data_IF_069578684472
#
_entry.id   IF_069578684472
#
_cell.length_a   1.000
_cell.length_b   1.000
_cell.length_c   1.000
_cell.angle_alpha   90.00
_cell.angle_beta   90.00
_cell.angle_gamma   90.00
#
_symmetry.space_group_name_H-M   'P 1'
#
loop_
_entity.id
_entity.type
_entity.pdbx_description
1 polymer ?
#
# COMPACT_ATOMS: atom_id res chain seq x y z
N UNK A 1 0.23 -24.24 -9.88
CA UNK A 1 -0.60 -23.42 -10.94
C UNK A 1 -0.91 -22.02 -10.07
N UNK A 2 0.01 -20.82 -10.52
CA UNK A 2 -0.08 -19.78 -10.03
C UNK A 2 -1.40 -19.08 -10.43
N UNK A 3 -2.36 -18.90 -9.68
CA UNK A 3 -3.46 -17.88 -9.63
C UNK A 3 -3.30 -16.66 -10.18
N UNK A 4 -3.71 -16.26 -11.74
CA UNK A 4 -3.18 -14.35 -11.57
C UNK A 4 -4.66 -13.81 -11.48
N UNK A 5 -4.45 -13.55 -10.22
CA UNK A 5 -5.10 -12.43 -9.98
C UNK A 5 -4.79 -11.18 -10.45
N UNK A 6 -6.14 -10.61 -11.24
CA UNK A 6 -5.42 -9.08 -11.84
C UNK A 6 -6.07 -8.30 -10.73
N UNK A 7 -5.09 -7.40 -10.52
CA UNK A 7 -5.97 -6.40 -9.40
C UNK A 7 -6.00 -5.19 -9.91
N UNK A 8 -6.88 -4.94 -10.35
CA UNK A 8 -6.73 -3.40 -10.97
C UNK A 8 -6.56 -2.18 -9.73
N UNK A 9 -5.82 -1.24 -10.50
CA UNK A 9 -5.50 -0.41 -9.04
C UNK A 9 -6.17 0.66 -8.88
N UNK A 10 -7.42 1.10 -9.94
CA UNK A 10 -7.92 2.32 -9.36
C UNK A 10 -9.47 1.53 -8.65
N UNK A 11 -9.80 0.41 -8.69
CA UNK A 11 -10.66 -0.19 -7.83
C UNK A 11 -9.34 -0.45 -6.63
N UNK A 12 -8.34 -0.68 -6.55
CA UNK A 12 -7.74 -1.03 -4.80
C UNK A 12 -7.73 0.59 -4.29
N UNK A 13 -7.01 1.74 -5.09
CA UNK A 13 -7.12 2.63 -4.64
C UNK A 13 -8.84 3.05 -4.05
N UNK A 14 -9.59 3.31 -4.53
CA UNK A 14 -10.59 3.18 -4.06
C UNK A 14 -11.27 2.40 -2.83
N UNK A 15 -11.41 1.46 -2.89
CA UNK A 15 -11.40 0.64 -1.40
C UNK A 15 -10.61 0.77 -0.47
N UNK A 16 -9.13 1.02 -0.72
CA UNK A 16 -8.42 1.14 0.69
C UNK A 16 -8.39 2.80 1.19
N UNK A 17 -9.02 3.55 0.05
CA UNK A 17 -8.93 5.32 0.60
C UNK A 17 -10.56 5.48 1.33
N UNK A 18 -11.72 4.53 0.90
CA UNK A 18 -13.25 4.60 1.95
C UNK A 18 -12.69 3.74 3.25
N UNK A 19 -11.47 3.18 3.62
CA UNK A 19 -10.79 2.74 4.67
C UNK A 19 -9.47 2.97 5.30
N UNK A 20 -10.03 4.24 6.26
CA UNK A 20 -9.20 4.91 6.46
C UNK A 20 -8.33 4.58 7.79
N UNK A 21 -8.99 3.17 8.62
CA UNK A 21 -7.71 1.88 9.40
C UNK A 21 -6.94 1.27 8.52
N UNK A 22 -7.02 1.29 6.70
CA UNK A 22 -5.88 0.99 6.17
C UNK A 22 -4.44 1.94 5.86
N UNK A 23 -4.56 2.86 5.73
CA UNK A 23 -4.08 4.00 5.43
C UNK A 23 -3.30 5.22 6.22
N UNK A 24 -4.28 5.76 7.52
CA UNK A 24 -4.73 6.73 8.13
C UNK A 24 -4.13 6.55 9.38
N UNK A 25 -2.92 6.57 9.87
CA UNK A 25 -2.30 6.41 10.95
C UNK A 25 -2.72 7.34 12.17
N UNK A 26 -3.52 8.53 12.01
CA UNK A 26 -4.03 9.39 12.91
C UNK A 26 -5.29 8.75 13.90
N UNK A 27 -6.51 7.76 13.16
CA UNK A 27 -6.96 7.42 13.54
C UNK A 27 -6.63 6.18 14.57
N UNK A 28 -7.79 6.07 15.41
CA UNK A 28 -7.32 5.17 16.62
C UNK A 28 -7.40 3.77 15.94
N UNK A 29 -8.15 3.52 15.22
CA UNK A 29 -8.50 2.15 14.44
C UNK A 29 -7.68 1.34 14.22
N UNK A 30 -6.95 2.41 13.25
CA UNK A 30 -5.56 2.22 12.76
C UNK A 30 -4.53 1.19 13.44
N UNK A 31 -4.56 1.40 15.01
CA UNK A 31 -3.80 0.58 15.83
C UNK A 31 -4.54 -0.45 16.15
N UNK A 32 -5.80 -1.05 15.94
CA UNK A 32 -6.11 -2.36 15.90
C UNK A 32 -6.00 -3.05 14.80
N UNK A 33 -5.19 -4.10 15.22
CA UNK A 33 -4.54 -5.33 13.79
C UNK A 33 -6.14 -5.86 13.50
N UNK A 34 -6.83 -6.33 14.24
CA UNK A 34 -7.70 -6.79 13.75
C UNK A 34 -8.82 -6.01 13.02
N UNK A 35 -9.47 -4.40 12.92
CA UNK A 35 -10.04 -4.07 12.32
C UNK A 35 -9.20 -3.89 10.76
N UNK A 36 -7.53 -4.01 11.09
CA UNK A 36 -6.96 -3.73 10.07
C UNK A 36 -7.13 -4.85 9.15
N UNK A 37 -7.22 -6.51 9.52
CA UNK A 37 -6.95 -7.23 8.89
C UNK A 37 -8.35 -8.04 8.61
N UNK A 38 -9.27 -7.40 9.00
CA UNK A 38 -10.96 -7.40 8.40
C UNK A 38 -11.17 -6.42 7.41
N UNK A 39 -10.66 -5.40 7.53
CA UNK A 39 -10.36 -4.63 6.22
C UNK A 39 -9.78 -5.11 5.31
N UNK A 40 -8.74 -5.59 5.17
CA UNK A 40 -7.77 -6.25 4.13
C UNK A 40 -8.75 -7.32 3.36
N UNK A 41 -9.22 -8.31 4.42
CA UNK A 41 -9.87 -9.50 3.78
C UNK A 41 -11.32 -8.95 3.07
N UNK A 42 -11.86 -8.09 3.24
CA UNK A 42 -13.16 -6.79 2.53
C UNK A 42 -12.13 -6.34 1.36
N UNK A 43 -11.34 -5.89 1.50
CA UNK A 43 -10.65 -5.57 0.44
C UNK A 43 -10.47 -7.02 -0.68
N UNK A 44 -9.43 -7.95 -0.10
CA UNK A 44 -9.39 -9.25 -1.21
C UNK A 44 -11.28 -9.65 -2.04
N UNK A 45 -11.98 -9.94 -0.46
CA UNK A 45 -13.19 -10.33 -1.53
C UNK A 45 -14.08 -10.13 -2.49
N UNK A 46 -14.06 -8.28 -2.34
CA UNK A 46 -14.60 -7.23 -3.24
C UNK A 46 -13.39 -7.32 -4.71
N UNK A 47 -12.05 -7.98 -4.47
CA UNK A 47 -10.96 -7.91 -5.39
C UNK A 47 -11.35 -8.98 -6.24
N UNK A 48 -11.94 -10.49 -5.43
CA UNK A 48 -11.88 -11.74 -5.94
C UNK A 48 -13.58 -12.06 -5.28
N UNK A 49 -14.46 -12.46 -5.86
CA UNK A 49 -15.76 -12.98 -5.92
C UNK A 49 -15.58 -14.48 -5.03
N UNK A 50 -14.87 -14.92 -5.86
CA UNK A 50 -14.38 -16.46 -4.67
C UNK A 50 -13.91 -16.39 -3.55
N UNK A 51 -13.26 -15.29 -3.28
CA UNK A 51 -12.17 -15.05 -1.91
C UNK A 51 -12.54 -16.36 -0.94
N UNK A 52 -13.54 -16.36 -0.58
CA UNK A 52 -14.15 -17.16 0.81
C UNK A 52 -14.23 -18.82 0.47
N UNK A 53 -14.49 -18.77 -0.63
CA UNK A 53 -14.72 -20.49 -1.15
C UNK A 53 -13.32 -21.03 -1.67
N UNK A 54 -12.20 -20.11 -1.88
CA UNK A 54 -10.65 -20.38 -1.53
C UNK A 54 -9.81 -21.34 -0.57
N UNK A 55 -9.35 -22.38 -1.05
CA UNK A 55 -7.94 -22.73 0.09
C UNK A 55 -7.46 -21.67 0.89
N UNK A 56 -7.37 -21.64 2.09
CA UNK A 56 -6.49 -20.96 3.37
C UNK A 56 -4.46 -20.27 2.38
N UNK A 57 -4.49 -21.20 1.86
CA UNK A 57 -2.92 -21.35 1.20
C UNK A 57 -3.15 -20.01 0.13
N UNK A 58 -3.88 -19.61 -0.76
CA UNK A 58 -4.52 -19.39 -2.43
C UNK A 58 -4.94 -17.47 -1.41
N UNK A 59 -6.18 -17.97 -0.50
CA UNK A 59 -6.62 -16.40 0.20
C UNK A 59 -4.66 -15.84 0.94
N UNK A 60 -4.47 -16.47 1.46
CA UNK A 60 -2.74 -15.82 1.93
C UNK A 60 -2.28 -15.75 0.51
N UNK A 61 -2.19 -15.82 -0.35
CA UNK A 61 -1.52 -15.42 -1.88
C UNK A 61 -1.82 -14.55 -2.29
N UNK A 62 -3.00 -14.25 -2.23
CA UNK A 62 -3.48 -13.08 -3.14
C UNK A 62 -3.99 -12.23 -1.95
N UNK A 63 -3.85 -11.98 -0.55
CA UNK A 63 -3.47 -11.29 0.50
C UNK A 63 -2.28 -10.70 0.17
N UNK A 64 -1.00 -11.18 -0.13
CA UNK A 64 0.18 -11.00 -0.23
C UNK A 64 -0.10 -10.19 -1.54
N UNK A 65 -0.36 -10.16 -2.98
CA UNK A 65 -0.40 -10.12 -3.92
C UNK A 65 -1.24 -8.59 -3.98
N UNK A 66 -1.95 -8.40 -2.91
CA UNK A 66 -3.51 -7.00 -2.93
C UNK A 66 -2.42 -5.99 -2.23
N UNK A 67 -1.82 -6.70 -1.25
CA UNK A 67 -0.66 -5.67 -0.34
C UNK A 67 0.35 -4.92 -0.83
N UNK A 68 0.89 -6.12 -1.82
CA UNK A 68 2.09 -5.89 -2.48
C UNK A 68 1.97 -4.79 -3.54
N UNK A 69 0.82 -5.21 -4.37
CA UNK A 69 0.07 -4.01 -5.26
C UNK A 69 -0.02 -2.83 -4.52
N UNK A 70 -0.54 -2.74 -3.65
CA UNK A 70 -0.95 -1.44 -2.81
C UNK A 70 0.26 -0.62 -2.48
N UNK A 71 1.56 -1.34 -2.17
CA UNK A 71 2.60 -1.02 -1.78
C UNK A 71 3.39 -0.40 -2.68
N UNK A 72 3.39 -1.10 -4.14
CA UNK A 72 4.11 0.04 -5.13
C UNK A 72 2.79 1.13 -5.37
N UNK A 73 1.84 1.06 -5.33
CA UNK A 73 1.40 2.11 -5.73
C UNK A 73 1.61 3.69 -4.98
N UNK A 74 1.25 3.26 -3.26
CA UNK A 74 1.78 4.21 -2.51
C UNK A 74 3.49 4.93 -2.70
N UNK A 75 3.99 3.80 -2.40
CA UNK A 75 5.69 4.16 -3.27
C UNK A 75 6.06 4.79 -4.16
N UNK A 76 5.10 4.96 -5.72
CA UNK A 76 5.39 5.45 -6.59
C UNK A 76 4.66 7.03 -5.78
N UNK A 77 3.68 7.27 -5.70
CA UNK A 77 2.56 8.19 -5.57
C UNK A 77 3.67 9.24 -4.20
N UNK A 78 4.46 8.61 -2.95
CA UNK A 78 4.96 8.86 -2.39
C UNK A 78 6.48 9.69 -2.63
N UNK A 79 7.02 9.12 -3.69
CA UNK A 79 8.03 9.09 -4.70
C UNK A 79 7.57 10.41 -5.32
N UNK A 80 6.98 10.51 -6.08
CA UNK A 80 6.46 11.31 -6.82
C UNK A 80 5.97 12.96 -6.04
N UNK A 81 5.41 12.68 -5.37
CA UNK A 81 5.07 13.81 -4.01
C UNK A 81 6.36 14.36 -3.17
N UNK A 82 7.39 13.55 -3.27
CA UNK A 82 8.40 14.24 -2.51
C UNK A 82 9.10 15.08 -3.50
N UNK A 83 8.82 14.72 -4.70
CA UNK A 83 9.83 15.23 -6.19
C UNK A 83 9.03 16.44 -6.19
N UNK A 84 7.37 16.41 -6.24
CA UNK A 84 7.18 18.20 -6.21
C UNK A 84 7.23 18.59 -5.44
N UNK A 85 7.33 17.75 -4.42
CA UNK A 85 7.62 19.23 -3.52
C UNK A 85 8.85 19.74 -3.29
N UNK A 86 10.21 19.03 -3.24
CA UNK A 86 11.55 19.77 -3.77
C UNK A 86 11.44 20.64 -5.08
N UNK A 87 11.42 20.35 -5.86
CA UNK A 87 11.44 21.04 -6.91
C UNK A 87 10.28 22.65 -6.84
N UNK A 88 9.29 22.38 -5.52
CA UNK A 88 8.29 23.53 -5.60
C UNK A 88 9.40 24.57 -4.51
N UNK A 89 10.66 24.19 -4.62
CA UNK A 89 11.02 24.98 -3.45
C UNK A 89 12.73 25.85 -4.33
N UNK A 90 13.05 25.02 -5.63
CA UNK A 90 14.05 25.45 -6.44
C UNK A 90 13.80 26.07 -7.69
N UNK A 91 14.33 27.33 -7.63
CA UNK A 91 14.66 28.38 -8.52
C UNK A 91 14.50 28.17 -9.77
N UNK A 92 14.80 29.13 -10.84
CA UNK A 92 14.29 29.73 -12.08
C UNK A 92 14.46 28.18 -12.83
N UNK A 93 15.30 27.24 -12.92
CA UNK A 93 15.65 25.69 -13.85
C UNK A 93 14.77 24.90 -13.11
N UNK A 94 13.75 24.95 -12.71
CA UNK A 94 13.09 23.87 -12.01
C UNK A 94 12.65 22.92 -13.44
N UNK A 95 12.34 21.99 -13.05
CA UNK A 95 11.50 20.73 -14.45
C UNK A 95 10.65 20.53 -13.82
N UNK A 96 10.05 20.66 -15.00
CA UNK A 96 7.99 19.90 -14.75
C UNK A 96 8.42 18.62 -14.84
N UNK A 97 8.22 18.28 -13.27
CA UNK A 97 7.73 16.93 -12.69
C UNK A 97 6.40 15.89 -13.36
N UNK A 98 6.58 15.11 -14.19
CA UNK A 98 5.17 14.61 -14.57
C UNK A 98 4.73 13.80 -13.35
N UNK A 99 3.42 14.19 -13.25
CA UNK A 99 2.31 13.37 -12.33
C UNK A 99 2.25 12.09 -12.35
N UNK A 100 1.96 11.34 -10.94
CA UNK A 100 1.71 9.64 -11.25
C UNK A 100 0.10 9.56 -11.89
N UNK A 101 0.73 8.55 -12.62
CA UNK A 101 -0.80 8.41 -13.21
C UNK A 101 -2.21 8.38 -11.98
N UNK A 102 -1.97 7.52 -11.07
CA UNK A 102 -2.80 7.77 -9.88
C UNK A 102 -2.24 9.05 -9.13
N UNK A 103 -2.41 10.30 -9.51
CA UNK A 103 -1.89 11.11 -8.39
C UNK A 103 -2.67 11.94 -7.88
N UNK A 104 -4.12 12.23 -8.65
CA UNK A 104 -4.82 13.06 -7.72
C UNK A 104 -5.75 11.87 -6.72
N UNK A 105 -5.91 11.00 -7.16
CA UNK A 105 -6.98 9.82 -6.26
C UNK A 105 -6.07 9.62 -4.99
N UNK A 106 -4.98 9.40 -5.37
CA UNK A 106 -3.85 9.68 -4.30
C UNK A 106 -3.71 10.39 -2.96
N UNK A 107 -4.41 11.81 -3.33
CA UNK A 107 -4.22 12.84 -2.16
C UNK A 107 -4.43 12.61 -1.26
N UNK A 108 -5.40 11.70 -1.06
CA UNK A 108 -6.10 11.70 1.25
C UNK A 108 -4.48 10.76 1.55
N UNK A 109 -2.98 10.79 0.85
CA UNK A 109 -1.94 10.61 1.70
C UNK A 109 -1.59 11.25 1.69
N UNK A 110 -1.38 12.85 1.67
CA UNK A 110 -0.96 13.73 1.75
C UNK A 110 -0.93 13.82 3.06
N UNK A 111 -2.30 13.99 4.00
CA UNK A 111 -2.28 14.03 5.18
C UNK A 111 -1.05 13.22 6.10
N UNK A 112 -0.83 11.75 5.47
CA UNK A 112 0.34 11.45 6.26
C UNK A 112 1.36 11.51 5.65
N UNK A 113 1.83 12.04 4.82
CA UNK A 113 2.97 12.15 4.34
C UNK A 113 4.11 13.27 4.62
N UNK A 114 3.02 14.63 5.01
CA UNK A 114 3.53 16.13 5.63
C UNK A 114 4.23 15.54 6.89
N UNK A 115 3.52 14.65 7.52
CA UNK A 115 3.56 13.88 8.99
C UNK A 115 4.85 13.37 8.72
N UNK A 116 6.13 13.86 8.82
CA UNK A 116 7.32 12.65 9.23
C UNK A 116 7.43 12.00 10.40
N UNK A 117 7.20 10.69 9.63
CA UNK A 117 6.78 9.40 10.37
C UNK A 117 7.84 8.53 9.18
N UNK A 118 9.25 8.41 9.54
CA UNK A 118 9.72 6.84 8.86
C UNK A 118 8.89 6.10 8.41
N UNK A 119 9.04 5.71 7.41
CA UNK A 119 8.57 4.45 6.51
C UNK A 119 8.73 3.21 7.18
N UNK A 120 8.36 2.66 8.17
CA UNK A 120 8.12 1.51 8.66
C UNK A 120 7.89 0.38 7.72
N UNK A 121 8.40 -0.27 6.72
CA UNK A 121 8.18 -0.98 5.53
C UNK A 121 7.23 -1.83 6.33
N UNK A 122 6.14 -1.75 5.63
CA UNK A 122 5.11 -2.92 5.90
C UNK A 122 5.68 -3.12 7.54
N UNK A 123 4.48 -2.79 8.65
CA UNK A 123 4.56 -2.78 9.88
C UNK A 123 4.55 -4.93 10.17
N UNK A 124 5.61 -5.19 10.57
CA UNK A 124 6.20 -6.49 11.50
C UNK A 124 4.93 -7.15 11.15
N UNK A 125 3.95 -6.93 12.15
CA UNK A 125 2.87 -7.17 12.40
C UNK A 125 2.14 -8.36 11.69
N UNK A 126 2.30 -7.33 10.08
CA UNK A 126 1.15 -8.23 9.04
C UNK A 126 2.30 -9.31 8.23
N UNK A 127 3.45 -9.56 8.93
CA UNK A 127 3.94 -10.84 8.40
C UNK A 127 3.77 -11.95 9.55
N UNK A 128 3.16 -11.65 10.71
CA UNK A 128 3.26 -12.25 11.80
C UNK A 128 1.64 -13.41 11.68
N UNK A 129 0.74 -12.91 10.78
CA UNK A 129 -0.80 -13.30 10.04
C UNK A 129 -0.71 -13.98 9.53
N UNK A 130 0.48 -14.23 8.88
CA UNK A 130 0.93 -15.05 7.45
C UNK A 130 1.96 -15.81 8.37
N UNK A 131 1.29 -17.37 8.82
CA UNK A 131 1.98 -18.16 9.19
C UNK A 131 3.45 -18.76 8.43
N UNK A 132 5.02 -18.37 8.74
CA UNK A 132 6.25 -18.42 7.98
C UNK A 132 6.18 -18.90 6.81
N UNK A 133 6.55 -17.36 6.19
CA UNK A 133 6.83 -17.56 4.46
C UNK A 133 8.43 -16.56 4.58
N UNK A 134 9.57 -17.11 4.21
CA UNK A 134 10.79 -16.66 4.18
C UNK A 134 10.81 -15.73 3.29
N UNK A 135 10.75 -14.19 3.86
CA UNK A 135 11.02 -13.49 2.79
C UNK A 135 12.70 -13.50 2.66
N UNK A 136 12.92 -13.40 1.04
CA UNK A 136 13.98 -13.04 0.76
C UNK A 136 15.07 -11.50 0.74
N UNK A 137 16.31 -11.74 1.79
CA UNK A 137 16.83 -10.28 2.53
C UNK A 137 17.63 -9.79 1.17
N UNK A 138 16.50 -8.36 0.34
CA UNK A 138 17.22 -7.91 -0.38
C UNK A 138 18.51 -7.27 0.60
N UNK A 139 19.33 -7.85 -0.33
CA UNK A 139 20.91 -6.93 0.10
C UNK A 139 20.67 -5.57 0.20
N UNK A 140 21.20 -4.61 0.94
CA UNK A 140 21.55 -3.39 1.19
C UNK A 140 23.06 -3.66 0.43
N UNK A 141 23.89 -2.87 0.07
CA UNK A 141 24.98 -2.54 -0.37
C UNK A 141 25.42 -2.06 0.88
N UNK A 142 26.80 -2.87 1.48
CA UNK A 142 27.77 -2.28 2.42
C UNK A 142 28.29 -1.43 1.35
N UNK A 143 28.59 -0.05 1.99
CA UNK A 143 30.36 0.54 1.54
C UNK A 143 31.34 -0.13 1.64
#
# INVERSE_FOLDING_TARGET
>A
MSLEVNIDSEVLITLVHERPVLWDKTVDEYKDKRLTLESWKEVCRQMKEDFDSLPDKDRNDIGKMVMKKWANIRDNWMKCHKKLNEEKKSGAGAKKVRKYLFYEELRFLQKIADHRVTFQIFPKMMTSLIPKLSMPKRMLPLR
#
